data_IF_967136901242
#
_entry.id   IF_967136901242
#
_cell.length_a   1.000
_cell.length_b   1.000
_cell.length_c   1.000
_cell.angle_alpha   90.00
_cell.angle_beta   90.00
_cell.angle_gamma   90.00
#
_symmetry.space_group_name_H-M   'P 1'
#
loop_
_entity.id
_entity.type
_entity.pdbx_description
1 polymer ?
#
# COMPACT_ATOMS: atom_id res chain seq x y z
N UNK A 1 -17.84 0.48 -0.77
CA UNK A 1 -17.49 -0.31 0.91
C UNK A 1 -16.54 0.58 1.60
N UNK A 2 -16.09 0.66 2.83
CA UNK A 2 -15.05 1.20 3.25
C UNK A 2 -14.24 0.53 4.32
N UNK A 3 -12.74 0.08 3.96
CA UNK A 3 -11.64 -0.72 4.85
C UNK A 3 -12.23 -0.14 6.61
N UNK A 4 -12.30 -0.82 7.62
CA UNK A 4 -12.49 0.21 9.00
C UNK A 4 -11.51 -1.29 9.50
N UNK A 5 -10.01 -0.93 9.89
CA UNK A 5 -9.45 -1.67 11.00
C UNK A 5 -10.02 -1.72 12.24
N UNK A 6 -10.69 -2.88 12.35
CA UNK A 6 -12.01 -3.21 13.89
C UNK A 6 -10.93 -3.52 15.02
N UNK A 7 -9.89 -3.75 14.95
CA UNK A 7 -8.86 -4.31 15.89
C UNK A 7 -7.56 -3.14 16.11
N UNK A 8 -8.21 -2.96 17.57
CA UNK A 8 -7.62 -1.50 18.44
C UNK A 8 -5.77 -2.07 18.81
N UNK A 9 -5.50 -4.08 18.82
CA UNK A 9 -4.46 -4.36 18.90
C UNK A 9 -3.29 -4.06 18.04
N UNK A 10 -3.83 -4.06 16.80
CA UNK A 10 -2.55 -3.79 15.85
C UNK A 10 -2.23 -2.67 15.49
N UNK A 11 -3.05 -1.67 16.34
CA UNK A 11 -2.49 -0.29 16.63
C UNK A 11 -1.13 -0.75 17.86
N UNK A 12 -1.91 -0.84 18.50
CA UNK A 12 -1.06 -1.14 19.95
C UNK A 12 0.32 -1.74 19.64
N UNK A 13 0.31 -2.74 19.29
CA UNK A 13 1.62 -3.38 18.75
C UNK A 13 2.58 -2.68 17.65
N UNK A 14 1.99 -1.84 16.82
CA UNK A 14 2.38 -1.14 15.85
C UNK A 14 3.55 0.17 16.85
N UNK A 15 2.47 0.71 17.78
CA UNK A 15 3.37 1.61 18.50
C UNK A 15 3.91 1.55 19.28
N UNK A 16 3.89 -0.10 19.71
CA UNK A 16 4.85 -0.29 21.01
C UNK A 16 6.69 -0.87 19.82
N UNK A 17 6.19 -1.07 18.64
CA UNK A 17 7.01 -1.60 18.03
C UNK A 17 7.98 -0.03 17.03
N UNK A 18 7.26 0.90 17.03
CA UNK A 18 7.80 2.19 16.38
C UNK A 18 8.16 2.77 17.54
N UNK A 19 8.19 2.54 18.78
CA UNK A 19 8.45 3.96 19.76
C UNK A 19 9.93 2.74 20.21
N UNK A 20 10.11 1.36 20.26
CA UNK A 20 10.79 0.93 20.84
C UNK A 20 12.06 0.48 20.06
N UNK A 21 12.00 1.14 18.60
CA UNK A 21 13.05 0.86 17.80
C UNK A 21 13.33 2.30 17.44
N UNK A 22 13.09 3.21 18.17
CA UNK A 22 13.87 4.84 17.74
C UNK A 22 13.19 4.98 16.88
N UNK A 23 12.03 5.06 15.93
CA UNK A 23 11.14 5.28 15.11
C UNK A 23 11.92 4.81 13.73
N UNK A 24 12.49 3.83 13.66
CA UNK A 24 13.64 3.05 12.48
C UNK A 24 12.15 2.41 11.85
N UNK A 25 11.39 1.29 12.66
CA UNK A 25 10.01 0.12 12.21
C UNK A 25 8.87 1.61 11.83
N UNK A 26 8.64 2.09 10.99
CA UNK A 26 7.63 2.63 10.91
C UNK A 26 6.64 2.39 10.13
N UNK A 27 5.76 3.17 9.93
CA UNK A 27 4.48 2.85 8.58
C UNK A 27 5.49 3.54 7.42
N UNK A 28 5.19 2.32 6.28
CA UNK A 28 5.34 2.89 5.32
C UNK A 28 4.41 2.94 3.80
N UNK A 29 3.01 2.62 4.45
CA UNK A 29 2.05 2.90 3.17
C UNK A 29 1.24 1.12 3.39
N UNK A 30 0.86 1.40 2.45
CA UNK A 30 -0.56 0.27 2.28
C UNK A 30 -0.90 -0.69 1.14
N UNK A 31 -0.96 -2.07 1.32
CA UNK A 31 -1.48 -2.66 -0.10
C UNK A 31 -3.12 -3.07 0.27
N UNK A 32 -3.57 -3.28 -0.68
CA UNK A 32 -4.94 -3.99 -0.99
C UNK A 32 -5.05 -4.77 -2.44
N UNK A 33 -6.27 -5.27 -2.44
CA UNK A 33 -6.65 -5.92 -3.89
C UNK A 33 -7.97 -4.94 -4.57
N UNK A 34 -8.16 -5.18 -5.55
CA UNK A 34 -9.05 -4.35 -6.60
C UNK A 34 -9.25 -5.69 -7.51
N UNK A 35 -10.63 -5.60 -8.45
CA UNK A 35 -10.95 -6.73 -8.97
C UNK A 35 -10.90 -6.11 -10.51
N UNK A 36 -9.97 -5.38 -10.34
CA UNK A 36 -9.05 -4.88 -11.73
C UNK A 36 -8.12 -6.02 -12.45
N UNK A 37 -8.13 -5.86 -13.91
CA UNK A 37 -6.71 -6.53 -14.39
C UNK A 37 -5.58 -5.63 -14.08
N UNK A 38 -5.87 -4.26 -14.43
CA UNK A 38 -4.40 -3.35 -14.45
C UNK A 38 -5.44 -2.32 -13.48
N UNK A 39 -5.00 -2.52 -11.71
CA UNK A 39 -4.93 -1.58 -10.87
C UNK A 39 -5.26 -0.65 -10.65
N UNK A 40 -5.65 0.24 -10.83
CA UNK A 40 -5.28 1.85 -10.20
C UNK A 40 -6.24 2.55 -8.85
N UNK A 41 -5.38 3.55 -8.21
CA UNK A 41 -6.15 3.96 -7.18
C UNK A 41 -7.36 4.48 -7.62
N UNK A 42 -8.27 4.46 -6.41
CA UNK A 42 -9.82 4.87 -6.31
C UNK A 42 -9.49 6.37 -5.55
N UNK A 43 -10.23 7.15 -6.18
CA UNK A 43 -10.66 8.55 -4.99
C UNK A 43 -10.68 8.05 -3.94
N UNK A 44 -11.26 6.58 -3.28
CA UNK A 44 -11.32 6.32 -1.84
C UNK A 44 -10.20 6.38 -1.80
N UNK A 45 -9.44 5.69 -1.92
CA UNK A 45 -7.70 5.06 -1.61
C UNK A 45 -7.11 6.20 -1.42
N UNK A 46 -7.23 7.65 -2.29
CA UNK A 46 -7.02 8.84 -2.41
C UNK A 46 -6.70 9.79 -1.60
N UNK A 47 -8.14 9.73 -0.83
CA UNK A 47 -8.42 10.45 0.43
C UNK A 47 -7.91 9.80 1.73
N UNK A 48 -7.92 8.07 1.54
CA UNK A 48 -7.15 7.26 3.05
C UNK A 48 -5.75 7.89 3.17
N UNK A 49 -5.14 7.78 1.47
CA UNK A 49 -3.55 8.00 1.91
C UNK A 49 -3.45 9.58 1.94
N UNK A 50 -4.27 10.49 2.28
CA UNK A 50 -3.99 11.89 2.17
C UNK A 50 -4.62 11.87 3.79
N UNK A 51 -5.18 11.12 4.30
CA UNK A 51 -5.59 11.23 5.78
C UNK A 51 -4.12 10.56 6.58
N UNK A 52 -4.02 9.52 6.01
CA UNK A 52 -2.85 9.11 6.90
C UNK A 52 -1.71 9.66 6.58
N UNK A 53 -1.28 10.54 5.70
CA UNK A 53 0.21 11.19 5.48
C UNK A 53 -0.45 13.09 6.20
N UNK A 54 -1.04 12.94 6.86
CA UNK A 54 -1.73 14.46 7.74
C UNK A 54 -1.14 13.59 9.06
N UNK A 55 -1.57 12.66 9.24
CA UNK A 55 -0.92 11.60 10.53
C UNK A 55 0.14 11.27 11.17
N UNK A 56 0.97 10.83 9.65
CA UNK A 56 2.49 10.92 9.78
C UNK A 56 3.35 11.38 10.29
N UNK A 57 4.46 11.16 11.84
CA UNK A 57 5.44 11.62 11.73
C UNK A 57 6.41 11.94 10.65
N UNK A 58 7.06 13.00 10.39
CA UNK A 58 8.12 13.40 9.92
C UNK A 58 7.65 13.64 8.38
N UNK A 59 8.67 13.79 7.40
CA UNK A 59 8.51 13.82 6.04
C UNK A 59 8.68 12.40 4.63
N UNK A 60 7.99 11.41 6.00
CA UNK A 60 8.10 9.88 5.30
C UNK A 60 7.86 9.63 3.86
N UNK A 61 7.88 9.38 2.55
CA UNK A 61 7.63 9.06 1.51
C UNK A 61 6.70 7.80 1.80
N UNK A 62 4.90 7.60 1.35
CA UNK A 62 4.38 6.05 1.57
C UNK A 62 4.31 5.37 0.31
N UNK A 63 4.37 4.54 0.40
CA UNK A 63 4.67 3.28 -1.23
C UNK A 63 3.03 2.49 -0.93
N UNK A 64 2.36 2.63 -2.09
CA UNK A 64 1.08 1.97 -1.90
C UNK A 64 1.09 0.97 -2.72
N UNK A 65 0.67 -0.03 -2.54
CA UNK A 65 0.90 -1.29 -3.88
C UNK A 65 -0.77 -1.57 -4.10
N UNK A 66 -1.44 -1.98 -5.24
CA UNK A 66 -2.53 -2.27 -5.42
C UNK A 66 -2.48 -3.51 -6.66
N UNK A 67 -3.09 -4.73 -5.77
CA UNK A 67 -3.17 -5.92 -6.64
C UNK A 67 -4.32 -6.13 -7.34
N UNK A 68 -4.04 -6.38 -8.83
CA UNK A 68 -5.22 -6.66 -9.55
C UNK A 68 -4.53 -7.96 -10.21
N UNK A 69 -5.81 -8.62 -10.85
CA UNK A 69 -5.78 -9.96 -11.15
C UNK A 69 -4.64 -10.01 -12.43
N UNK A 70 -4.53 -9.10 -12.87
CA UNK A 70 -3.00 -8.98 -14.29
C UNK A 70 -1.76 -8.62 -14.10
N UNK A 71 -1.82 -7.63 -12.81
CA UNK A 71 -0.82 -6.86 -12.66
C UNK A 71 -0.69 -6.56 -10.79
N UNK A 72 0.30 -6.12 -10.35
CA UNK A 72 0.38 -5.40 -9.13
C UNK A 72 0.97 -4.12 -9.78
N UNK A 73 0.21 -2.81 -9.20
CA UNK A 73 0.90 -1.32 -9.29
C UNK A 73 1.63 -1.07 -7.96
N UNK A 74 2.59 -0.28 -8.15
CA UNK A 74 3.22 0.40 -6.93
C UNK A 74 3.38 1.90 -7.32
N UNK A 75 2.39 2.67 -5.97
CA UNK A 75 2.35 4.25 -6.66
C UNK A 75 3.46 4.69 -5.30
N UNK A 76 4.07 5.94 -5.54
CA UNK A 76 4.50 6.63 -4.29
C UNK A 76 3.88 8.03 -3.90
N UNK A 77 3.72 8.29 -2.51
CA UNK A 77 3.06 9.61 -2.14
C UNK A 77 3.76 10.27 -1.27
N UNK A 78 3.67 11.20 -0.84
CA UNK A 78 4.19 12.08 0.24
C UNK A 78 4.06 13.42 0.54
N UNK A 79 4.21 14.23 1.19
CA UNK A 79 3.35 15.52 1.73
C UNK A 79 3.82 16.79 0.41
N UNK A 80 4.83 16.70 0.22
CA UNK A 80 5.52 17.36 -1.40
C UNK A 80 4.80 16.60 -2.63
N UNK A 81 3.95 15.80 -2.80
CA UNK A 81 3.46 15.31 -3.85
C UNK A 81 1.37 15.53 -3.99
N UNK A 82 1.73 16.64 -4.99
CA UNK A 82 0.51 16.85 -4.89
C UNK A 82 -0.62 15.60 -5.57
N UNK A 83 -0.19 14.88 -6.34
CA UNK A 83 -0.84 13.41 -6.25
C UNK A 83 0.18 12.39 -6.50
N UNK A 84 -0.08 11.11 -5.97
CA UNK A 84 0.85 9.50 -6.32
C UNK A 84 1.22 9.94 -7.36
N UNK A 85 2.40 9.06 -7.40
CA UNK A 85 3.19 8.65 -8.56
C UNK A 85 3.25 7.23 -9.00
N UNK A 86 3.16 6.71 -9.93
CA UNK A 86 3.00 5.29 -10.47
C UNK A 86 4.67 5.32 -10.23
N UNK A 87 5.34 4.44 -9.65
CA UNK A 87 6.64 4.13 -9.38
C UNK A 87 6.86 2.75 -10.72
N UNK A 88 6.07 1.70 -10.56
CA UNK A 88 5.64 0.42 -11.10
C UNK A 88 4.62 -0.21 -11.50
N UNK A 89 4.53 -0.75 -12.66
CA UNK A 89 3.59 -1.54 -12.88
C UNK A 89 4.13 -3.03 -12.91
N UNK A 90 4.23 -4.53 -12.36
CA UNK A 90 4.43 -5.34 -12.48
C UNK A 90 3.37 -6.36 -12.95
N UNK A 91 3.76 -6.67 -14.08
CA UNK A 91 2.83 -8.22 -14.63
C UNK A 91 3.05 -9.62 -14.45
N UNK A 92 1.87 -10.28 -13.85
CA UNK A 92 2.09 -11.45 -13.34
C UNK A 92 2.91 -12.61 -14.33
N UNK A 93 2.60 -12.21 -15.51
CA UNK A 93 3.10 -12.98 -16.93
C UNK A 93 4.45 -12.53 -16.77
N UNK A 94 4.81 -11.86 -15.74
CA UNK A 94 6.49 -10.88 -16.05
C UNK A 94 7.30 -11.83 -14.79
N UNK A 95 6.63 -12.59 -13.68
CA UNK A 95 7.18 -13.12 -12.50
C UNK A 95 6.78 -14.78 -12.20
N UNK A 96 5.45 -14.75 -12.74
CA UNK A 96 4.73 -16.31 -12.65
C UNK A 96 5.30 -16.49 -13.70
N UNK A 97 5.79 -17.90 -14.18
CA UNK A 97 5.91 -19.01 -14.71
C UNK A 97 4.72 -19.88 -15.18
N UNK A 98 3.98 -19.07 -15.68
CA UNK A 98 2.56 -19.60 -16.04
C UNK A 98 2.32 -20.94 -16.75
N UNK A 99 3.76 -20.79 -17.25
CA UNK A 99 3.80 -22.38 -18.46
C UNK A 99 3.97 -23.68 -17.21
N UNK A 100 3.93 -23.92 -16.06
CA UNK A 100 4.37 -24.99 -15.27
C UNK A 100 3.04 -24.70 -14.73
N UNK A 101 1.44 -25.74 -14.97
CA UNK A 101 1.09 -26.35 -14.65
C UNK A 101 1.17 -26.68 -13.11
N UNK A 102 1.01 -25.73 -12.09
CA UNK A 102 0.51 -26.22 -11.02
C UNK A 102 -0.60 -26.63 -11.19
N UNK A 103 -1.30 -28.15 -10.83
CA UNK A 103 -2.11 -28.74 -10.51
C UNK A 103 -2.45 -28.07 -8.70
N UNK A 104 -3.39 -27.43 -8.39
CA UNK A 104 -4.52 -26.73 -7.30
C UNK A 104 -5.05 -27.92 -7.09
#
# INVERSE_FOLDING_TARGET
>A
NKFIRKDKRHIDIFNEVFNSSNEIYCYIGEWHTHDEDLPDYSRLDLKNWKKIMKESPGNIEHFHIIVGSKAIRIWKFGKLLKNPDLIKTIYWKDVVDFDKKTDW
#
